data_IF_940746289487
#
_entry.id   IF_940746289487
#
_cell.length_a   1.000
_cell.length_b   1.000
_cell.length_c   1.000
_cell.angle_alpha   90.00
_cell.angle_beta   90.00
_cell.angle_gamma   90.00
#
_symmetry.space_group_name_H-M   'P 1'
#
loop_
_entity.id
_entity.type
_entity.pdbx_description
1 polymer ?
#
# COMPACT_ATOMS: atom_id res chain seq x y z
N UNK A 1 8.45 -5.35 -6.45
CA UNK A 1 8.40 -5.81 -5.22
C UNK A 1 9.93 -6.02 -4.75
N UNK A 2 10.72 -5.61 -3.74
CA UNK A 2 11.72 -6.68 -3.28
C UNK A 2 11.61 -7.69 -2.08
N UNK A 3 11.66 -8.73 -2.62
CA UNK A 3 11.64 -9.73 -1.65
C UNK A 3 12.22 -10.62 -1.05
N UNK A 4 13.47 -10.28 -1.48
CA UNK A 4 14.92 -10.24 -0.74
C UNK A 4 14.49 -9.81 0.63
N UNK A 5 13.93 -8.11 0.64
CA UNK A 5 13.71 -7.51 1.70
C UNK A 5 12.83 -8.03 3.13
N UNK A 6 11.60 -8.66 2.70
CA UNK A 6 10.66 -9.29 3.34
C UNK A 6 11.65 -10.20 3.82
N UNK A 7 12.13 -11.49 2.89
CA UNK A 7 12.63 -12.51 3.43
C UNK A 7 13.63 -12.23 5.20
N UNK A 8 14.50 -10.85 4.84
CA UNK A 8 15.39 -10.43 5.88
C UNK A 8 14.41 -9.63 7.27
N UNK A 9 13.40 -9.25 6.87
CA UNK A 9 12.49 -8.97 8.01
C UNK A 9 11.49 -10.30 8.45
N UNK A 10 11.39 -11.77 7.67
CA UNK A 10 10.87 -12.27 8.49
C UNK A 10 11.34 -13.20 9.23
N UNK A 11 12.97 -13.31 9.23
CA UNK A 11 13.46 -14.19 10.03
C UNK A 11 13.30 -15.56 9.85
N UNK A 12 13.30 -16.22 8.93
CA UNK A 12 12.69 -17.29 8.31
C UNK A 12 13.02 -18.37 8.92
N UNK A 13 12.55 -19.82 9.87
CA UNK A 13 13.46 -20.61 9.45
C UNK A 13 14.31 -21.68 8.55
N UNK A 14 14.97 -22.21 8.79
CA UNK A 14 15.69 -23.01 7.18
C UNK A 14 14.59 -23.91 6.70
N UNK A 15 13.73 -24.22 6.72
CA UNK A 15 12.56 -25.14 6.18
C UNK A 15 11.71 -23.80 5.38
N UNK A 16 11.17 -23.07 6.15
CA UNK A 16 10.43 -22.47 5.82
C UNK A 16 11.18 -21.26 4.58
N UNK A 17 12.88 -20.94 4.47
CA UNK A 17 13.31 -20.08 3.48
C UNK A 17 13.12 -21.06 2.23
N UNK A 18 13.52 -22.51 2.01
CA UNK A 18 13.37 -23.27 1.22
C UNK A 18 11.80 -23.46 0.59
N UNK A 19 10.64 -23.00 0.94
CA UNK A 19 9.82 -23.13 0.78
C UNK A 19 9.24 -21.19 0.30
N UNK A 20 9.90 -20.46 0.79
CA UNK A 20 10.01 -19.14 0.24
C UNK A 20 10.29 -18.48 -0.92
N UNK A 21 11.35 -19.22 -0.86
CA UNK A 21 12.42 -19.42 -2.59
C UNK A 21 11.61 -20.00 -3.60
N UNK A 22 10.75 -21.18 -3.58
CA UNK A 22 10.10 -21.87 -4.54
C UNK A 22 8.33 -20.77 -4.70
N UNK A 23 7.95 -20.39 -3.74
CA UNK A 23 6.79 -19.37 -3.62
C UNK A 23 7.41 -18.09 -4.36
N UNK A 24 8.26 -17.49 -4.28
CA UNK A 24 8.74 -16.30 -5.01
C UNK A 24 8.93 -16.12 -6.43
N UNK A 25 10.13 -17.55 -6.48
CA UNK A 25 10.22 -17.80 -7.96
C UNK A 25 8.79 -18.33 -8.66
N UNK A 26 8.17 -19.06 -8.37
CA UNK A 26 6.79 -19.14 -8.73
C UNK A 26 6.20 -18.08 -9.42
N UNK A 27 5.84 -17.45 -8.86
CA UNK A 27 5.37 -15.86 -8.57
C UNK A 27 6.00 -15.00 -9.69
N UNK A 28 6.98 -14.68 -9.77
CA UNK A 28 8.27 -13.80 -10.43
C UNK A 28 7.63 -14.59 -11.94
N UNK A 29 7.81 -15.46 -12.48
CA UNK A 29 7.73 -16.52 -13.34
C UNK A 29 6.11 -16.18 -14.19
N UNK A 30 5.14 -16.32 -13.28
CA UNK A 30 4.08 -16.31 -13.47
C UNK A 30 3.42 -14.34 -13.37
N UNK A 31 4.08 -14.10 -12.88
CA UNK A 31 3.83 -11.76 -13.91
C UNK A 31 4.57 -12.11 -14.42
N UNK A 32 5.87 -12.80 -14.84
CA UNK A 32 6.43 -12.13 -16.09
C UNK A 32 5.49 -12.50 -17.44
N UNK A 33 4.97 -13.80 -17.43
CA UNK A 33 4.17 -14.34 -17.99
C UNK A 33 2.66 -13.33 -18.18
N UNK A 34 1.74 -13.42 -17.27
CA UNK A 34 1.12 -12.44 -17.26
C UNK A 34 1.25 -11.43 -17.86
N UNK A 35 1.99 -10.37 -17.73
CA UNK A 35 2.65 -9.25 -18.23
C UNK A 35 2.86 -9.57 -19.93
N UNK A 36 3.45 -10.88 -20.51
CA UNK A 36 3.83 -10.91 -21.61
C UNK A 36 2.58 -10.97 -22.44
N UNK A 37 1.63 -11.62 -21.84
CA UNK A 37 0.34 -12.23 -22.30
C UNK A 37 -0.44 -10.18 -22.63
N UNK A 38 -0.45 -10.04 -21.64
CA UNK A 38 -1.22 -8.58 -21.52
C UNK A 38 -0.40 -7.83 -23.13
N UNK A 39 0.71 -7.87 -22.77
CA UNK A 39 1.15 -6.90 -23.97
C UNK A 39 1.10 -7.41 -25.27
N UNK A 40 0.56 -9.16 -24.83
CA UNK A 40 0.01 -9.18 -26.71
C UNK A 40 -0.83 -9.31 -26.66
N UNK A 41 -1.72 -8.49 -26.59
CA UNK A 41 -3.30 -8.30 -26.67
C UNK A 41 -3.41 -6.66 -26.86
N UNK A 42 -2.10 -5.91 -26.67
CA UNK A 42 -1.87 -4.35 -26.92
C UNK A 42 -3.19 -3.44 -26.17
N UNK A 43 -3.40 -4.31 -25.08
CA UNK A 43 -4.20 -3.45 -23.65
C UNK A 43 -3.52 -3.29 -22.36
N UNK A 44 -2.27 -3.06 -22.63
CA UNK A 44 -0.85 -3.44 -21.66
C UNK A 44 -0.85 -1.65 -20.43
N UNK A 45 -2.05 -1.35 -20.52
CA UNK A 45 -2.20 0.01 -20.14
C UNK A 45 -1.61 -0.11 -18.72
N UNK A 46 -0.75 1.25 -17.89
CA UNK A 46 -0.15 1.27 -16.76
C UNK A 46 -1.75 0.53 -16.19
N UNK A 47 -2.68 0.78 -16.26
CA UNK A 47 -3.94 0.69 -14.92
C UNK A 47 -4.18 -1.37 -14.64
N UNK A 48 -4.43 -1.39 -16.13
CA UNK A 48 -4.36 -2.91 -16.47
C UNK A 48 -3.60 -3.75 -15.41
N UNK A 49 -1.89 -3.31 -15.98
CA UNK A 49 -1.13 -3.92 -15.63
C UNK A 49 -0.76 -3.63 -13.85
N UNK A 50 -1.06 -2.58 -13.26
CA UNK A 50 -1.46 -2.67 -11.65
C UNK A 50 -2.46 -3.57 -11.18
N UNK A 51 -3.61 -3.71 -11.70
CA UNK A 51 -4.67 -4.34 -11.63
C UNK A 51 -4.12 -5.89 -11.53
N UNK A 52 -3.25 -6.59 -12.90
CA UNK A 52 -3.06 -7.99 -12.37
C UNK A 52 -2.16 -8.13 -11.71
N UNK A 53 -1.04 -7.01 -11.53
CA UNK A 53 -0.06 -7.13 -9.84
C UNK A 53 -0.74 -7.51 -9.07
N UNK A 54 -1.51 -6.34 -9.12
CA UNK A 54 -2.17 -6.56 -7.69
C UNK A 54 -2.95 -7.62 -6.91
N UNK A 55 -3.63 -8.46 -8.18
CA UNK A 55 -3.91 -9.39 -7.86
C UNK A 55 -3.53 -10.74 -7.89
N UNK A 56 -2.21 -10.47 -8.62
CA UNK A 56 -1.00 -11.85 -7.54
C UNK A 56 -0.32 -11.27 -7.04
N UNK A 57 -0.19 -10.44 -6.49
CA UNK A 57 0.67 -9.91 -5.25
C UNK A 57 -0.20 -10.55 -3.93
N UNK A 58 -1.52 -10.23 -4.03
CA UNK A 58 -2.59 -10.83 -3.21
C UNK A 58 -2.73 -12.32 -2.63
N UNK A 59 -2.65 -12.81 -3.87
CA UNK A 59 -2.76 -14.41 -4.16
C UNK A 59 -1.34 -14.53 -3.67
N UNK A 60 -0.34 -14.36 -3.86
CA UNK A 60 1.19 -14.58 -3.48
C UNK A 60 1.24 -14.56 -1.98
N UNK A 61 0.68 -13.32 -1.34
CA UNK A 61 0.39 -13.38 0.08
C UNK A 61 -0.60 -14.32 0.35
N UNK A 62 -1.57 -14.90 0.16
CA UNK A 62 -1.87 -15.66 0.49
C UNK A 62 -1.41 -17.14 0.80
N UNK A 63 -0.46 -17.53 -0.16
CA UNK A 63 0.06 -18.56 -0.56
C UNK A 63 1.18 -18.66 0.52
N UNK A 64 1.71 -17.65 0.45
CA UNK A 64 2.99 -17.06 1.64
C UNK A 64 2.22 -17.16 3.84
N UNK A 65 1.11 -16.87 3.35
CA UNK A 65 0.85 -17.51 4.83
C UNK A 65 0.63 -19.07 5.40
N UNK A 66 0.40 -19.69 4.37
CA UNK A 66 0.94 -21.18 4.62
C UNK A 66 1.82 -21.56 4.98
N UNK A 67 3.39 -20.78 5.21
CA UNK A 67 4.16 -21.22 5.68
C UNK A 67 5.14 -20.56 6.70
N UNK A 68 3.66 -19.58 7.12
CA UNK A 68 4.33 -18.26 7.72
C UNK A 68 3.73 -18.30 9.79
N UNK A 69 4.43 -17.83 10.48
CA UNK A 69 3.41 -17.91 11.57
C UNK A 69 3.02 -16.53 12.08
N UNK A 70 2.47 -16.17 12.58
CA UNK A 70 1.06 -14.78 13.05
C UNK A 70 2.03 -13.51 12.96
N UNK A 71 3.24 -13.87 13.63
CA UNK A 71 4.05 -12.30 13.32
C UNK A 71 4.54 -12.24 12.15
N UNK A 72 4.93 -12.81 11.25
CA UNK A 72 5.72 -13.30 10.12
C UNK A 72 4.58 -12.77 9.33
N UNK A 73 3.57 -13.26 9.09
CA UNK A 73 2.19 -12.62 8.31
C UNK A 73 1.78 -11.55 8.34
N UNK A 74 1.83 -10.83 9.59
CA UNK A 74 1.59 -9.26 9.78
C UNK A 74 2.78 -8.84 8.96
N UNK A 75 3.90 -9.15 9.31
CA UNK A 75 5.16 -8.77 8.40
C UNK A 75 4.88 -8.53 7.02
N UNK A 76 4.64 -9.92 6.15
CA UNK A 76 4.34 -9.99 4.82
C UNK A 76 3.00 -9.15 4.50
N UNK A 77 2.24 -8.85 5.36
CA UNK A 77 0.93 -7.97 4.47
C UNK A 77 1.06 -6.82 4.55
N UNK A 78 1.94 -6.63 6.13
CA UNK A 78 2.75 -4.93 5.75
C UNK A 78 3.02 -4.65 4.63
N UNK A 79 4.08 -5.46 4.10
CA UNK A 79 5.20 -5.59 3.08
C UNK A 79 4.47 -5.04 2.02
N UNK A 80 3.55 -6.19 1.62
CA UNK A 80 2.62 -6.23 0.39
C UNK A 80 1.95 -5.32 0.19
N UNK A 81 1.53 -4.68 1.43
CA UNK A 81 0.07 -3.11 0.93
C UNK A 81 1.26 -2.27 0.82
N UNK A 82 2.23 -2.06 1.83
CA UNK A 82 3.45 -0.88 1.55
C UNK A 82 3.47 -0.64 -0.09
N UNK A 83 4.44 -1.97 -0.39
CA UNK A 83 4.98 -2.05 -1.73
C UNK A 83 3.95 -1.93 -2.73
N UNK A 84 2.28 -2.19 -2.79
CA UNK A 84 1.24 -2.89 -4.10
C UNK A 84 1.24 -1.47 -4.99
N UNK A 85 1.62 -2.20 -5.91
CA UNK A 85 1.74 -0.90 -7.27
C UNK A 85 0.13 -0.16 -7.62
N UNK A 86 0.48 0.93 -7.91
CA UNK A 86 -0.90 1.66 -7.83
C UNK A 86 -1.75 1.84 -6.76
N UNK A 87 -1.43 1.83 -6.02
CA UNK A 87 -2.43 1.92 -4.46
C UNK A 87 -1.50 3.27 -4.14
N UNK A 88 -2.67 4.59 -3.41
CA UNK A 88 -2.11 5.69 -2.87
C UNK A 88 -3.10 5.73 -2.19
N UNK A 89 -3.08 5.01 -0.69
CA UNK A 89 -4.07 5.67 0.82
C UNK A 89 -3.65 4.76 1.46
N UNK A 90 -3.92 4.66 2.71
CA UNK A 90 -3.91 3.63 4.11
C UNK A 90 -4.67 2.35 3.20
N UNK A 91 -4.55 1.29 4.48
CA UNK A 91 -4.87 -0.20 3.87
C UNK A 91 -6.39 0.21 4.35
N UNK A 92 -7.61 -0.23 4.20
CA UNK A 92 -8.60 -0.09 4.48
C UNK A 92 -8.85 -0.89 6.09
N UNK A 93 -8.17 -1.85 6.37
CA UNK A 93 -7.81 -2.45 7.78
C UNK A 93 -7.60 -1.31 8.47
N UNK A 94 -6.15 -0.43 8.66
CA UNK A 94 -6.28 0.79 9.20
C UNK A 94 -7.04 1.61 9.35
N UNK A 95 -8.25 1.98 7.97
CA UNK A 95 -9.08 2.86 8.09
C UNK A 95 -10.34 2.23 9.18
N UNK A 96 -10.20 0.92 8.90
CA UNK A 96 -11.55 0.53 9.93
C UNK A 96 -10.77 0.56 11.53
N UNK A 97 -9.22 0.30 11.72
CA UNK A 97 -9.14 0.46 13.25
C UNK A 97 -8.88 2.03 13.10
N UNK A 98 -9.00 2.97 12.74
CA UNK A 98 -9.07 4.24 13.12
C UNK A 98 -10.30 4.80 13.41
N UNK A 99 -11.35 3.91 12.54
CA UNK A 99 -12.62 4.60 12.56
C UNK A 99 -12.55 4.03 14.17
N UNK A 100 -13.01 2.69 14.67
CA UNK A 100 -13.08 2.27 15.64
C UNK A 100 -12.26 2.90 16.92
N UNK A 101 -11.16 2.33 16.84
CA UNK A 101 -10.40 3.30 18.13
C UNK A 101 -10.59 4.42 18.58
N UNK A 102 -10.62 5.43 17.27
CA UNK A 102 -10.95 6.94 17.80
C UNK A 102 -12.60 7.02 18.03
N UNK A 103 -13.55 6.17 18.47
CA UNK A 103 -15.14 6.29 17.97
C UNK A 103 -15.30 7.22 17.65
N UNK A 104 -14.82 7.18 16.23
CA UNK A 104 -15.35 8.20 15.38
C UNK A 104 -16.97 7.77 15.00
N UNK A 105 -17.48 9.38 14.94
CA UNK A 105 -19.21 9.79 15.11
C UNK A 105 -19.40 9.90 13.27
N UNK A 106 -20.79 9.30 12.97
CA UNK A 106 -20.89 9.06 11.37
C UNK A 106 -20.27 10.71 10.92
N UNK A 107 -20.33 11.75 10.83
CA UNK A 107 -19.88 13.04 10.81
C UNK A 107 -18.48 12.45 10.53
N UNK A 108 -18.02 12.24 11.37
CA UNK A 108 -16.33 12.42 11.49
C UNK A 108 -15.94 10.97 10.94
N UNK A 109 -16.63 10.01 10.34
CA UNK A 109 -16.47 9.04 9.25
C UNK A 109 -16.35 9.14 8.22
N UNK A 110 -17.59 9.85 7.68
CA UNK A 110 -17.58 10.61 6.37
C UNK A 110 -16.54 11.61 6.02
N UNK A 111 -16.09 12.18 7.06
CA UNK A 111 -15.90 13.34 6.55
C UNK A 111 -13.80 13.25 6.29
N UNK A 112 -13.60 11.82 7.63
CA UNK A 112 -12.13 11.56 7.10
C UNK A 112 -12.26 10.40 6.01
N UNK A 113 -13.41 9.63 5.54
CA UNK A 113 -13.08 8.86 4.16
C UNK A 113 -12.79 10.17 2.80
N UNK A 114 -13.59 11.20 3.23
CA UNK A 114 -13.97 12.13 2.30
C UNK A 114 -12.27 12.92 1.91
N UNK A 115 -11.69 13.25 3.31
CA UNK A 115 -10.19 13.90 3.50
C UNK A 115 -9.28 12.78 2.39
N UNK A 116 -9.31 11.41 2.88
CA UNK A 116 -8.49 10.32 2.11
C UNK A 116 -8.75 10.70 0.64
N UNK A 117 -9.81 10.48 0.50
CA UNK A 117 -10.20 10.30 -1.10
C UNK A 117 -10.04 11.50 -2.03
N UNK A 118 -9.99 12.78 -1.33
CA UNK A 118 -9.24 14.19 -1.62
C UNK A 118 -7.85 14.05 -1.92
N UNK A 119 -7.25 13.52 -0.69
CA UNK A 119 -5.94 13.22 -1.33
C UNK A 119 -5.62 12.47 -2.49
N UNK A 120 -5.96 11.13 -2.60
CA UNK A 120 -6.07 10.21 -3.53
C UNK A 120 -6.50 10.73 -5.03
N UNK A 121 -7.20 11.46 -4.85
CA UNK A 121 -7.66 12.43 -6.23
C UNK A 121 -7.19 13.06 -6.76
N UNK A 122 -6.74 14.45 -5.60
CA UNK A 122 -6.16 15.29 -6.00
C UNK A 122 -4.30 14.86 -6.81
N UNK A 123 -4.39 13.96 -6.60
CA UNK A 123 -2.51 13.45 -6.46
C UNK A 123 -2.60 12.96 -7.86
N UNK A 124 -3.85 11.72 -8.38
CA UNK A 124 -3.93 11.32 -9.36
C UNK A 124 -4.41 12.18 -10.56
N UNK A 125 -5.13 13.66 -10.16
CA UNK A 125 -5.39 14.50 -11.19
C UNK A 125 -4.01 15.29 -11.48
N UNK A 126 -3.08 15.71 -11.12
CA UNK A 126 -1.92 15.76 -10.87
C UNK A 126 -1.16 14.93 -12.16
N UNK A 127 -1.06 14.28 -12.10
CA UNK A 127 -0.47 12.74 -12.94
C UNK A 127 0.42 13.76 -14.08
N UNK A 128 -1.08 14.30 -14.63
CA UNK A 128 -0.27 14.79 -16.29
C UNK A 128 0.76 16.15 -15.96
N UNK A 129 0.78 16.79 -14.65
CA UNK A 129 1.86 18.04 -14.02
C UNK A 129 3.06 17.26 -14.21
N UNK A 130 3.37 16.35 -13.63
CA UNK A 130 4.53 15.14 -13.37
C UNK A 130 5.09 14.48 -14.71
N UNK A 131 4.21 13.94 -15.29
CA UNK A 131 4.66 13.25 -16.56
C UNK A 131 5.64 12.07 -16.21
N UNK A 132 5.72 11.49 -15.21
CA UNK A 132 6.87 10.27 -14.55
C UNK A 132 7.92 10.70 -14.43
N UNK A 133 8.22 12.31 -13.73
CA UNK A 133 9.24 12.84 -13.43
C UNK A 133 8.18 12.66 -11.54
N UNK A 134 9.58 11.64 -11.11
CA UNK A 134 9.60 10.84 -9.54
C UNK A 134 9.91 12.26 -8.86
N UNK A 135 10.54 12.87 -8.73
CA UNK A 135 11.16 14.52 -7.96
C UNK A 135 9.64 14.91 -8.04
N UNK A 136 8.96 15.85 -9.31
CA UNK A 136 7.66 16.04 -8.83
C UNK A 136 6.70 16.01 -8.50
N UNK A 137 6.30 14.12 -8.80
CA UNK A 137 5.29 13.32 -8.45
C UNK A 137 6.17 13.48 -6.30
N UNK A 138 6.81 13.23 -5.92
CA UNK A 138 6.92 13.60 -4.98
C UNK A 138 6.74 14.84 -4.11
N UNK A 139 6.66 16.06 -4.40
CA UNK A 139 6.68 17.14 -4.18
C UNK A 139 5.00 17.26 -5.07
N UNK A 140 4.05 17.21 -5.38
CA UNK A 140 2.86 17.31 -5.11
C UNK A 140 2.38 15.69 -4.32
N UNK A 141 2.73 14.51 -4.37
CA UNK A 141 2.50 13.96 -2.88
C UNK A 141 2.54 14.57 -1.51
N UNK A 142 3.75 15.07 -1.82
CA UNK A 142 4.12 16.14 -0.33
C UNK A 142 2.88 16.98 0.21
N UNK A 143 3.20 17.61 -1.12
CA UNK A 143 2.00 19.02 -0.72
C UNK A 143 -0.04 18.80 -0.50
N UNK A 144 0.00 17.30 -0.98
CA UNK A 144 -1.72 17.04 -0.95
C UNK A 144 -1.51 16.66 0.65
N UNK A 145 -0.30 15.73 1.06
CA UNK A 145 -0.49 15.09 2.07
C UNK A 145 -0.31 15.87 2.89
N UNK A 146 0.64 16.86 3.41
CA UNK A 146 0.28 17.70 4.43
C UNK A 146 -0.71 18.79 4.38
N UNK A 147 -1.46 18.73 3.03
CA UNK A 147 -3.35 19.20 3.44
C UNK A 147 -4.22 18.53 3.74
N UNK A 148 -4.02 17.25 3.63
CA UNK A 148 -4.28 16.32 4.20
C UNK A 148 -4.66 15.64 5.42
N UNK A 149 -3.26 16.15 6.08
CA UNK A 149 -2.92 15.95 7.72
C UNK A 149 -3.69 16.95 8.31
N UNK A 150 -3.46 18.26 7.35
CA UNK A 150 -3.76 19.76 7.99
C UNK A 150 -5.48 19.36 8.24
N UNK A 151 -6.31 18.69 7.61
CA UNK A 151 -7.32 18.68 7.80
C UNK A 151 -8.15 17.58 8.97
N UNK A 152 -7.37 16.65 8.82
CA UNK A 152 -7.14 15.76 9.81
C UNK A 152 -7.21 16.41 10.99
N UNK A 153 -6.53 17.11 11.50
CA UNK A 153 -5.90 17.59 12.68
C UNK A 153 -7.19 18.48 12.97
N UNK A 154 -8.34 19.00 11.98
CA UNK A 154 -9.00 19.77 12.29
C UNK A 154 -10.31 19.16 12.42
N UNK A 155 -10.76 17.70 11.87
CA UNK A 155 -11.45 17.02 12.26
C UNK A 155 -11.72 16.60 13.66
N UNK A 156 -10.51 15.63 14.38
CA UNK A 156 -10.26 15.28 15.65
C UNK A 156 -10.18 16.43 16.19
N UNK A 157 -10.74 15.86 17.86
CA UNK A 157 -10.13 16.14 18.88
C UNK A 157 -8.62 16.03 19.32
N UNK A 158 -8.08 16.88 19.96
CA UNK A 158 -6.66 16.47 20.41
C UNK A 158 -6.45 15.06 20.43
N UNK A 159 -7.25 14.22 21.52
CA UNK A 159 -6.93 12.90 21.93
C UNK A 159 -6.70 12.32 20.84
N UNK A 160 -8.35 11.99 19.99
CA UNK A 160 -8.10 11.64 18.89
C UNK A 160 -7.60 11.40 17.86
N UNK A 161 -6.97 13.04 17.62
CA UNK A 161 -5.43 13.07 16.71
C UNK A 161 -4.60 12.44 17.20
N UNK A 162 -3.80 12.77 18.50
CA UNK A 162 -2.92 11.71 18.95
C UNK A 162 -3.02 10.65 18.51
N UNK A 163 -3.72 9.74 19.04
CA UNK A 163 -4.43 8.51 19.33
C UNK A 163 -4.17 8.18 17.41
N UNK A 164 -4.65 8.51 16.70
CA UNK A 164 -4.45 8.69 14.96
C UNK A 164 -3.18 8.49 14.61
N UNK A 165 -2.02 9.13 15.08
CA UNK A 165 -0.48 9.84 14.85
C UNK A 165 -0.05 8.35 15.22
N UNK A 166 -0.48 7.83 16.58
CA UNK A 166 0.07 6.31 16.57
C UNK A 166 -0.35 5.36 16.25
N UNK A 167 -1.74 5.29 15.48
CA UNK A 167 -2.22 3.82 14.91
C UNK A 167 -1.47 4.24 13.36
N UNK A 168 -1.10 5.57 13.06
CA UNK A 168 -0.70 5.73 11.08
C UNK A 168 1.11 5.35 11.53
N UNK A 169 1.30 4.91 12.63
CA UNK A 169 3.21 4.68 12.88
C UNK A 169 2.97 2.90 12.41
N UNK A 170 1.92 2.09 12.21
CA UNK A 170 1.63 0.93 11.61
C UNK A 170 1.95 0.58 10.52
N UNK A 171 1.42 1.26 9.72
CA UNK A 171 0.80 1.47 8.54
C UNK A 171 1.67 3.05 7.84
N UNK A 172 2.93 2.68 6.74
CA UNK A 172 3.01 3.77 5.93
C UNK A 172 2.29 4.36 4.98
N UNK A 173 1.57 5.53 5.05
CA UNK A 173 0.88 6.32 3.82
C UNK A 173 1.50 5.62 2.09
N UNK A 174 0.77 5.12 1.99
CA UNK A 174 1.02 3.99 0.53
C UNK A 174 1.36 5.35 -1.07
N UNK A 175 1.98 4.79 -1.98
CA UNK A 175 2.42 5.81 -2.92
C UNK A 175 3.33 6.83 -2.87
N UNK A 176 4.08 6.76 -1.75
CA UNK A 176 5.01 7.83 -1.33
C UNK A 176 6.74 7.48 -2.15
N UNK A 177 6.67 8.71 -3.47
CA UNK A 177 7.96 8.59 -4.15
C UNK A 177 8.87 8.39 -3.31
N UNK A 178 9.56 7.79 -3.04
CA UNK A 178 10.83 8.19 -2.12
C UNK A 178 11.93 8.63 -3.50
N UNK A 179 12.87 9.70 -3.06
CA UNK A 179 13.42 10.25 -3.73
C UNK A 179 15.24 9.56 -4.04
N UNK A 180 15.22 8.59 -4.20
CA UNK A 180 16.33 8.19 -3.71
C UNK A 180 16.67 7.09 -5.51
#
# INVERSE_FOLDING_TARGET
MDFEKLKLELNLSVEQTLKYYEIIKYFEEDRASLLKDLEATGNDSKKEKNKLLQISYQYQEHVLENILNEEQKIIAHEFIKRYMPGVVDYSDELKAEVIETLALDSVQVEQYLAINNAFVKAFHDSHDKFHGNKQTASMYWNQYNESRKYALKKLFSQEQYAQYIELTTKESYRGQFSSK
#
